data_IF_108550611152
#
_entry.id   IF_108550611152
#
_cell.length_a   1.000
_cell.length_b   1.000
_cell.length_c   1.000
_cell.angle_alpha   90.00
_cell.angle_beta   90.00
_cell.angle_gamma   90.00
#
_symmetry.space_group_name_H-M   'P 1'
#
loop_
_entity.id
_entity.type
_entity.pdbx_description
1 polymer ?
#
# COMPACT_ATOMS: atom_id res chain seq x y z
N UNK A 1 0.27 12.11 51.21
CA UNK A 1 -0.72 12.22 50.97
C UNK A 1 -0.42 12.82 49.59
N UNK A 2 0.42 14.05 49.26
CA UNK A 2 0.73 14.47 48.04
C UNK A 2 1.07 13.32 47.18
N UNK A 3 2.34 12.64 47.58
CA UNK A 3 3.64 11.45 46.81
C UNK A 3 2.38 10.47 46.46
N UNK A 4 1.11 10.03 46.78
CA UNK A 4 0.18 9.45 46.83
C UNK A 4 -0.34 9.66 45.20
N UNK A 5 -1.14 10.95 45.54
CA UNK A 5 -1.63 11.49 44.52
C UNK A 5 -0.57 11.82 42.95
N UNK A 6 0.26 11.82 43.30
CA UNK A 6 1.62 11.86 42.23
C UNK A 6 1.68 10.34 41.66
N UNK A 7 1.74 9.58 42.34
CA UNK A 7 2.01 8.38 41.93
C UNK A 7 0.78 7.72 41.27
N UNK A 8 -0.34 7.73 41.54
CA UNK A 8 -1.80 7.15 41.35
C UNK A 8 -1.79 8.04 39.30
N UNK A 9 -1.76 9.32 39.92
CA UNK A 9 -1.67 10.12 38.65
C UNK A 9 -0.66 10.01 37.18
N UNK A 10 0.63 9.30 37.61
CA UNK A 10 1.76 9.29 37.03
C UNK A 10 0.83 7.86 35.96
N UNK A 11 0.47 6.70 37.22
CA UNK A 11 -0.17 5.33 36.71
C UNK A 11 -1.01 5.89 35.43
N UNK A 12 -1.97 6.63 36.01
CA UNK A 12 -3.03 6.49 35.20
C UNK A 12 -2.38 6.90 33.49
N UNK A 13 -1.67 7.86 33.62
CA UNK A 13 -0.62 8.69 32.43
C UNK A 13 -0.19 7.66 31.75
N UNK A 14 0.38 6.63 32.22
CA UNK A 14 1.27 5.89 31.60
C UNK A 14 0.22 4.57 31.19
N UNK A 15 -0.53 4.30 31.50
CA UNK A 15 -2.35 3.77 31.17
C UNK A 15 -2.35 4.23 29.70
N UNK A 16 -2.97 5.60 29.99
CA UNK A 16 -3.59 6.47 28.66
C UNK A 16 -2.23 6.52 27.59
N UNK A 17 -1.37 6.80 27.91
CA UNK A 17 0.09 6.84 26.87
C UNK A 17 0.02 5.38 26.70
N UNK A 18 -0.30 4.13 27.27
CA UNK A 18 -0.55 2.68 26.32
C UNK A 18 -1.61 2.38 25.35
N UNK A 19 -2.55 2.52 25.79
CA UNK A 19 -3.83 3.25 25.46
C UNK A 19 -3.36 4.08 23.78
N UNK A 20 -3.07 5.06 24.13
CA UNK A 20 -2.95 5.38 22.38
C UNK A 20 -1.89 4.80 21.61
N UNK A 21 -0.62 4.00 22.04
CA UNK A 21 -0.28 3.47 21.39
C UNK A 21 -1.14 2.32 20.91
N UNK A 22 -1.70 1.21 21.39
CA UNK A 22 -2.27 0.08 21.26
C UNK A 22 -3.28 0.64 20.52
N UNK A 23 -3.81 2.07 19.55
CA UNK A 23 -5.07 2.11 19.08
C UNK A 23 -3.83 2.43 17.68
N UNK A 24 -2.64 2.73 17.86
CA UNK A 24 -1.74 3.07 16.82
C UNK A 24 -1.61 1.91 15.81
N UNK A 25 -1.66 0.69 16.50
CA UNK A 25 -1.40 -0.67 16.26
C UNK A 25 -2.70 -1.71 15.95
N UNK A 26 -4.01 -0.80 16.57
CA UNK A 26 -5.19 -1.50 16.14
C UNK A 26 -5.39 -2.07 14.77
N UNK A 27 -5.09 -2.03 13.95
CA UNK A 27 -5.47 -1.98 12.71
C UNK A 27 -4.08 -3.56 12.40
N UNK A 28 -3.31 -3.57 13.06
CA UNK A 28 -2.61 -4.80 13.01
C UNK A 28 -3.11 -5.85 12.96
N UNK A 29 -2.74 -6.67 12.28
CA UNK A 29 -3.70 -8.51 12.76
C UNK A 29 -2.24 -8.86 13.47
N UNK A 30 -2.92 -9.88 14.53
CA UNK A 30 -2.47 -10.36 15.39
C UNK A 30 -1.60 -11.73 14.93
N UNK A 31 -0.22 -12.24 15.04
CA UNK A 31 0.55 -13.04 14.80
C UNK A 31 0.16 -14.84 15.82
N UNK A 32 -0.50 -14.49 16.71
CA UNK A 32 -0.93 -16.05 17.48
C UNK A 32 -2.44 -15.76 17.40
N UNK A 33 -2.46 -17.50 17.45
CA UNK A 33 -4.49 -17.46 17.67
C UNK A 33 -5.02 -16.82 18.56
N UNK A 34 -4.80 -15.97 19.32
CA UNK A 34 -5.19 -15.10 19.99
C UNK A 34 -5.79 -14.27 19.44
N UNK A 35 -7.26 -13.67 20.07
CA UNK A 35 -8.34 -13.19 19.56
C UNK A 35 -7.58 -11.16 19.48
N UNK A 36 -7.70 -10.39 18.77
CA UNK A 36 -6.98 -9.41 18.32
C UNK A 36 -6.95 -8.45 19.43
N UNK A 37 -7.65 -8.38 20.74
CA UNK A 37 -7.77 -7.87 21.64
C UNK A 37 -6.58 -8.69 22.83
N UNK A 38 -6.41 -9.44 22.92
CA UNK A 38 -5.48 -10.25 23.65
C UNK A 38 -4.23 -9.88 23.42
N UNK A 39 -3.39 -9.50 21.98
CA UNK A 39 -2.23 -8.84 21.52
C UNK A 39 -2.53 -7.35 21.99
N UNK A 40 -3.38 -7.01 22.14
CA UNK A 40 -3.13 -5.13 22.12
C UNK A 40 -3.71 -5.27 24.14
N UNK A 41 -3.67 -5.77 24.73
CA UNK A 41 -4.32 -5.89 26.14
C UNK A 41 -2.95 -6.26 26.75
N UNK A 42 -1.74 -7.55 26.16
CA UNK A 42 -0.47 -8.03 26.68
C UNK A 42 0.46 -6.77 26.17
N UNK A 43 -0.02 -5.79 24.71
CA UNK A 43 1.21 -4.71 24.50
C UNK A 43 1.01 -3.65 25.85
N UNK A 44 -0.72 -3.42 26.40
CA UNK A 44 -0.78 -2.59 27.23
C UNK A 44 -0.15 -2.45 28.59
N UNK A 45 -0.42 -3.83 29.08
CA UNK A 45 0.56 -4.32 30.38
C UNK A 45 1.48 -4.53 29.82
N UNK A 46 2.11 -4.54 28.78
CA UNK A 46 4.08 -4.95 28.78
C UNK A 46 4.18 -3.01 28.89
N UNK A 47 3.74 -2.35 28.48
CA UNK A 47 4.15 -1.10 28.23
C UNK A 47 3.55 -0.25 29.60
N UNK A 48 2.81 -0.59 30.30
CA UNK A 48 2.58 0.22 31.68
C UNK A 48 3.34 -0.06 32.56
N UNK A 49 3.83 -1.81 32.65
CA UNK A 49 4.99 -2.28 33.67
C UNK A 49 6.22 -1.91 33.43
N UNK A 50 6.68 -1.30 31.54
CA UNK A 50 7.83 -0.87 31.84
C UNK A 50 8.38 0.18 32.36
N UNK A 51 6.84 0.75 32.02
CA UNK A 51 6.99 2.51 32.69
C UNK A 51 7.27 2.23 33.96
N UNK A 52 6.04 1.74 34.73
CA UNK A 52 6.61 1.53 36.19
C UNK A 52 7.50 0.78 37.10
N UNK A 53 8.36 0.14 36.04
CA UNK A 53 9.48 -0.49 36.89
C UNK A 53 10.64 0.64 36.52
N UNK A 54 10.89 1.35 35.47
CA UNK A 54 11.82 2.03 35.29
C UNK A 54 11.68 3.48 36.02
N UNK A 55 10.29 3.81 36.58
CA UNK A 55 10.01 5.18 37.22
C UNK A 55 10.52 4.45 38.87
N UNK A 56 10.21 3.75 38.90
CA UNK A 56 9.80 2.91 40.49
C UNK A 56 10.86 2.55 41.05
N UNK A 57 12.14 1.53 40.17
CA UNK A 57 13.09 0.73 40.30
C UNK A 57 14.46 1.75 40.56
N UNK A 58 14.51 1.74 42.34
CA UNK A 58 15.65 2.31 42.92
C UNK A 58 16.91 1.42 42.35
N UNK A 59 16.64 0.11 41.93
CA UNK A 59 18.25 -0.26 41.17
C UNK A 59 18.79 0.36 40.18
N UNK A 60 17.59 0.44 39.06
CA UNK A 60 17.54 0.68 37.73
C UNK A 60 18.50 1.94 37.81
N UNK A 61 18.23 2.95 38.52
CA UNK A 61 18.10 4.15 38.80
C UNK A 61 19.81 4.50 39.26
N UNK A 62 20.12 3.80 40.59
CA UNK A 62 21.61 3.26 40.74
C UNK A 62 22.55 3.24 39.88
N UNK A 63 22.00 2.14 39.13
CA UNK A 63 22.59 0.98 37.92
C UNK A 63 22.97 2.65 37.13
N UNK A 64 22.45 3.03 36.20
CA UNK A 64 22.07 4.03 35.12
C UNK A 64 22.59 5.33 35.61
N UNK A 65 22.78 5.59 36.84
CA UNK A 65 22.96 7.22 37.61
C UNK A 65 24.04 7.13 38.40
N UNK A 66 24.48 6.37 39.21
CA UNK A 66 25.27 6.24 40.13
C UNK A 66 24.67 6.74 41.86
N UNK A 67 25.37 6.41 42.92
CA UNK A 67 24.35 6.67 44.18
C UNK A 67 24.34 7.95 44.05
N UNK A 68 26.00 8.80 43.44
CA UNK A 68 25.49 10.86 44.02
C UNK A 68 24.02 11.21 43.17
N UNK A 69 23.91 10.39 42.16
CA UNK A 69 22.89 11.61 41.21
C UNK A 69 20.90 10.82 41.24
N UNK A 70 21.17 10.10 42.31
CA UNK A 70 20.02 9.16 42.37
C UNK A 70 18.78 9.85 43.03
N UNK A 71 18.75 11.30 43.43
CA UNK A 71 17.72 12.01 44.50
C UNK A 71 16.92 12.87 43.30
N UNK A 72 17.59 13.56 42.17
CA UNK A 72 17.08 14.65 41.49
C UNK A 72 16.24 14.73 40.20
N UNK A 73 16.78 13.25 39.34
CA UNK A 73 16.19 13.38 37.94
C UNK A 73 15.99 11.78 37.49
N UNK A 74 15.01 11.49 37.94
CA UNK A 74 14.58 10.45 37.23
C UNK A 74 13.32 10.74 36.10
N UNK A 75 13.07 11.28 36.21
CA UNK A 75 12.02 11.74 34.72
C UNK A 75 13.09 12.43 33.71
N UNK A 76 14.30 12.25 33.25
CA UNK A 76 14.57 13.31 32.53
C UNK A 76 15.89 12.73 31.75
N UNK A 77 16.28 11.42 32.10
CA UNK A 77 17.21 10.22 32.05
C UNK A 77 16.64 10.40 30.41
N UNK A 78 18.06 10.41 29.31
CA UNK A 78 17.51 9.53 28.21
C UNK A 78 17.60 7.73 28.01
N UNK A 79 18.41 6.73 29.42
CA UNK A 79 18.15 5.90 28.38
C UNK A 79 16.83 5.34 29.22
N UNK A 80 15.93 5.15 29.95
CA UNK A 80 14.42 4.96 30.25
C UNK A 80 13.78 5.15 29.21
N UNK A 81 14.06 5.96 27.99
CA UNK A 81 12.89 6.33 27.08
C UNK A 81 13.65 5.14 26.26
N UNK A 82 14.84 5.15 26.16
CA UNK A 82 15.54 4.01 24.77
C UNK A 82 15.40 2.69 25.21
N UNK A 83 15.64 2.49 26.38
CA UNK A 83 14.75 0.86 26.85
C UNK A 83 13.43 0.82 27.12
N UNK A 84 12.76 1.50 27.02
CA UNK A 84 10.81 1.40 26.74
C UNK A 84 10.65 0.88 25.31
N UNK A 85 11.14 2.15 24.47
CA UNK A 85 11.16 2.15 23.23
C UNK A 85 11.81 1.02 22.32
N UNK A 86 12.69 0.26 22.98
CA UNK A 86 13.47 -1.19 22.59
C UNK A 86 12.46 -2.13 22.80
N UNK A 87 12.32 -2.27 23.92
CA UNK A 87 11.23 -3.18 24.59
C UNK A 87 9.99 -3.47 24.20
N UNK A 88 9.28 -1.80 23.98
CA UNK A 88 7.90 -2.04 23.09
C UNK A 88 8.13 -2.33 21.63
N UNK A 89 9.20 -1.78 20.83
CA UNK A 89 9.66 -2.63 19.55
C UNK A 89 9.62 -4.00 19.45
N UNK A 90 10.40 -4.83 20.46
CA UNK A 90 10.03 -5.87 20.63
C UNK A 90 9.21 -6.55 20.81
N UNK A 91 8.33 -6.38 21.78
CA UNK A 91 6.94 -6.48 21.63
C UNK A 91 5.98 -6.45 20.71
N UNK A 92 6.24 -5.37 19.92
CA UNK A 92 5.53 -5.05 18.99
C UNK A 92 5.48 -6.53 17.57
N UNK A 93 6.88 -6.61 17.60
CA UNK A 93 7.26 -7.14 16.64
C UNK A 93 6.77 -8.87 16.61
N UNK A 94 7.13 -9.01 18.47
CA UNK A 94 6.41 -10.32 18.59
C UNK A 94 5.19 -10.83 18.24
N UNK A 95 4.43 -9.63 18.97
CA UNK A 95 3.21 -9.76 18.94
C UNK A 95 1.56 -9.72 17.70
N UNK A 96 2.76 -8.94 16.32
CA UNK A 96 1.73 -8.41 15.51
C UNK A 96 2.26 -9.25 14.38
N UNK A 97 1.63 -9.18 13.48
CA UNK A 97 1.74 -10.28 11.88
C UNK A 97 2.21 -8.75 10.87
N UNK A 98 3.22 -7.87 11.05
CA UNK A 98 3.29 -6.77 10.51
C UNK A 98 4.81 -6.85 9.90
N UNK A 99 4.90 -6.43 8.85
CA UNK A 99 6.42 -5.99 8.11
C UNK A 99 7.24 -5.40 9.93
N UNK A 100 8.66 -5.78 10.21
CA UNK A 100 9.04 -5.36 11.37
C UNK A 100 9.08 -4.04 11.25
N UNK A 101 9.59 -3.29 9.92
CA UNK A 101 9.80 -1.76 9.64
C UNK A 101 8.70 -1.18 9.94
N UNK A 102 7.39 -1.66 9.94
CA UNK A 102 6.28 -0.86 9.81
C UNK A 102 6.12 -0.65 11.48
N UNK A 103 6.52 -1.55 12.26
CA UNK A 103 6.29 -2.01 13.89
C UNK A 103 7.12 -0.66 14.18
N UNK A 104 8.35 -1.05 14.01
CA UNK A 104 9.66 0.26 14.45
C UNK A 104 8.85 1.16 14.27
N UNK A 105 8.52 1.94 13.04
CA UNK A 105 8.08 3.42 12.59
C UNK A 105 6.94 3.72 13.55
N UNK A 106 5.67 2.87 13.69
CA UNK A 106 4.67 3.29 14.69
C UNK A 106 5.26 3.43 16.03
N UNK A 107 6.24 2.43 16.56
CA UNK A 107 6.46 2.92 17.78
C UNK A 107 7.54 4.29 18.07
N UNK A 108 8.55 4.59 17.01
CA UNK A 108 9.29 5.24 17.29
C UNK A 108 9.10 6.48 16.59
N UNK A 109 7.99 6.90 15.94
CA UNK A 109 6.96 7.82 15.68
C UNK A 109 6.36 8.01 16.82
N UNK A 110 5.57 7.14 17.74
CA UNK A 110 4.73 7.47 18.82
C UNK A 110 5.99 8.15 19.61
N UNK A 111 7.02 7.54 19.90
CA UNK A 111 7.90 7.78 20.94
C UNK A 111 8.45 9.59 20.78
N UNK A 112 8.72 9.72 19.85
CA UNK A 112 8.92 11.04 19.05
C UNK A 112 8.01 12.06 19.17
N UNK A 113 6.72 11.88 18.87
CA UNK A 113 5.81 12.98 18.86
C UNK A 113 5.53 12.86 20.49
N UNK A 114 5.61 11.93 21.61
CA UNK A 114 5.44 12.20 23.20
C UNK A 114 6.87 13.15 23.61
N UNK A 115 8.26 12.77 23.37
CA UNK A 115 8.98 13.66 23.57
C UNK A 115 8.91 15.13 23.24
N UNK A 116 8.91 14.96 21.81
CA UNK A 116 8.70 16.63 20.83
C UNK A 116 7.99 17.53 21.56
N UNK A 117 6.56 16.70 22.03
CA UNK A 117 5.49 17.20 23.13
C UNK A 117 5.91 17.93 24.32
N UNK A 118 6.46 16.96 25.27
CA UNK A 118 7.01 17.31 26.10
C UNK A 118 7.70 18.74 26.13
N UNK A 119 8.66 18.89 24.96
CA UNK A 119 9.86 20.14 24.92
C UNK A 119 9.05 21.14 24.18
N UNK A 120 7.85 20.79 23.75
CA UNK A 120 7.29 22.33 23.30
C UNK A 120 6.14 22.82 24.39
N UNK A 121 5.45 21.91 25.31
CA UNK A 121 4.70 22.41 25.71
C UNK A 121 5.32 22.77 27.39
N UNK A 122 5.92 21.93 27.85
CA UNK A 122 7.30 22.47 28.95
C UNK A 122 7.80 23.73 29.50
N UNK A 123 8.34 24.23 28.50
CA UNK A 123 9.14 25.57 28.82
C UNK A 123 7.78 26.77 29.29
N UNK A 124 6.62 26.64 28.23
CA UNK A 124 5.84 27.56 28.50
C UNK A 124 4.63 27.14 29.94
N UNK A 125 4.67 26.07 30.42
CA UNK A 125 4.22 26.10 31.59
C UNK A 125 5.25 26.15 32.90
N UNK A 126 6.30 25.63 32.64
CA UNK A 126 7.49 26.39 33.89
C UNK A 126 7.30 28.10 33.67
N UNK A 127 7.06 28.88 32.67
CA UNK A 127 7.08 30.57 32.61
C UNK A 127 6.03 30.74 33.47
N UNK A 128 4.87 29.70 33.04
CA UNK A 128 3.19 30.23 34.20
C UNK A 128 3.91 30.08 35.52
N UNK A 129 4.43 28.84 35.88
CA UNK A 129 4.63 28.58 36.83
C UNK A 129 4.89 28.96 38.07
N UNK A 130 6.21 30.17 37.01
CA UNK A 130 7.31 30.76 37.76
C UNK A 130 6.20 32.42 38.25
N UNK A 131 5.55 32.73 37.36
CA UNK A 131 4.83 33.62 37.58
C UNK A 131 3.70 33.61 38.74
N UNK A 132 2.93 32.31 38.65
CA UNK A 132 2.30 32.26 39.77
C UNK A 132 2.77 31.96 41.00
N UNK A 133 3.95 30.85 41.32
CA UNK A 133 4.45 31.47 42.34
C UNK A 133 5.18 32.85 42.92
N UNK A 134 5.69 33.78 41.95
CA UNK A 134 6.14 35.54 42.09
C UNK A 134 5.04 35.71 42.91
N UNK A 135 3.52 35.30 42.12
CA UNK A 135 2.68 36.03 42.68
C UNK A 135 2.25 35.67 43.96
N UNK A 136 2.52 34.72 44.19
CA UNK A 136 2.39 33.97 45.54
C UNK A 136 3.25 34.96 46.79
N UNK A 137 4.41 34.53 46.65
CA UNK A 137 5.19 35.46 47.41
C UNK A 137 5.07 37.03 47.31
N UNK A 138 4.72 37.74 46.41
CA UNK A 138 4.32 38.92 46.52
C UNK A 138 3.41 39.32 47.57
N UNK A 139 2.09 38.29 47.52
CA UNK A 139 0.65 38.17 48.26
C UNK A 139 1.09 38.03 49.82
N UNK A 140 1.99 37.17 50.23
CA UNK A 140 3.14 37.03 51.50
C UNK A 140 3.45 37.70 52.18
N UNK A 141 4.87 38.50 51.18
CA UNK A 141 6.09 39.52 51.46
C UNK A 141 5.67 40.72 51.25
N UNK A 142 4.45 41.27 50.25
CA UNK A 142 4.78 42.65 50.66
C UNK A 142 2.80 43.27 50.57
N UNK A 143 2.31 42.10 50.92
CA UNK A 143 1.03 42.36 51.35
C UNK A 143 0.25 41.89 52.61
N UNK A 144 1.17 40.79 53.10
CA UNK A 144 1.14 40.50 54.19
C UNK A 144 -0.36 39.36 54.75
N UNK A 145 -0.68 39.27 53.50
CA UNK A 145 -2.05 38.61 53.58
C UNK A 145 -2.03 37.64 54.41
N UNK A 146 -1.61 36.53 54.54
CA UNK A 146 -1.58 35.26 55.42
C UNK A 146 -0.38 34.87 55.78
N UNK A 147 -0.27 34.06 56.59
CA UNK A 147 0.88 33.81 57.42
C UNK A 147 1.70 32.55 56.92
N UNK A 148 3.00 32.48 57.41
CA UNK A 148 4.24 31.17 56.74
C UNK A 148 3.16 30.06 56.39
N UNK A 149 2.52 29.90 57.10
CA UNK A 149 2.40 27.78 56.98
C UNK A 149 1.06 27.69 55.69
N UNK A 150 0.70 28.74 55.56
CA UNK A 150 -0.36 29.54 54.35
C UNK A 150 -0.05 29.35 52.84
N UNK A 151 1.53 30.18 53.12
CA UNK A 151 2.83 30.13 52.02
C UNK A 151 2.11 29.23 51.75
N UNK A 152 3.20 28.09 52.30
CA UNK A 152 3.51 26.90 51.96
C UNK A 152 2.54 25.89 51.30
N UNK A 153 1.41 26.32 51.96
CA UNK A 153 0.31 25.23 51.59
C UNK A 153 -0.33 25.47 50.08
N UNK A 154 -0.48 27.10 49.79
CA UNK A 154 -0.95 28.03 48.88
C UNK A 154 0.19 26.95 47.59
N UNK A 155 1.52 27.44 48.02
CA UNK A 155 2.76 27.23 46.57
C UNK A 155 2.38 25.62 46.41
N UNK A 156 2.23 24.56 47.76
CA UNK A 156 2.40 23.02 47.18
C UNK A 156 0.85 22.85 46.56
N UNK A 157 0.31 23.72 46.84
CA UNK A 157 -1.18 23.91 46.03
C UNK A 157 -1.36 24.14 44.71
N UNK A 158 -0.57 25.27 44.61
CA UNK A 158 0.20 25.84 43.10
C UNK A 158 0.84 24.66 42.58
N UNK A 159 1.64 23.99 43.09
CA UNK A 159 2.74 22.98 42.14
C UNK A 159 1.89 21.50 41.87
N UNK A 160 0.96 21.56 42.41
CA UNK A 160 0.31 20.41 42.53
C UNK A 160 -0.64 20.70 41.21
N UNK A 161 -1.66 21.57 41.64
CA UNK A 161 -2.84 21.73 40.38
C UNK A 161 -1.62 21.97 39.28
N UNK A 162 -0.89 22.80 38.98
CA UNK A 162 0.05 22.46 37.70
C UNK A 162 0.67 21.77 37.01
N UNK A 163 0.90 20.61 37.91
CA UNK A 163 1.75 19.52 37.28
C UNK A 163 0.57 18.75 36.56
N UNK A 164 -0.63 18.52 37.42
CA UNK A 164 -1.63 17.96 37.20
C UNK A 164 -2.04 18.41 35.67
N UNK A 165 -2.13 19.71 35.81
CA UNK A 165 -2.21 19.99 34.05
C UNK A 165 -2.21 19.84 32.75
N UNK A 166 -0.32 20.06 33.20
CA UNK A 166 0.61 19.75 32.62
C UNK A 166 0.64 18.14 31.76
N UNK A 167 -0.01 17.31 32.48
CA UNK A 167 -0.37 16.05 32.36
C UNK A 167 -1.10 16.09 31.03
N UNK A 168 -2.18 16.19 31.34
CA UNK A 168 -3.41 16.43 31.44
C UNK A 168 -3.28 17.11 29.70
N UNK A 169 -2.80 18.08 29.88
CA UNK A 169 -2.89 19.03 27.95
C UNK A 169 -2.02 18.11 27.33
N UNK A 170 -0.50 17.20 28.09
CA UNK A 170 0.32 16.87 27.19
C UNK A 170 -0.55 15.52 26.32
N UNK A 171 -1.34 14.76 27.77
CA UNK A 171 -2.02 13.49 26.63
C UNK A 171 -3.20 14.25 25.83
N UNK A 172 -3.80 15.46 26.46
CA UNK A 172 -4.66 15.84 25.36
C UNK A 172 -4.21 15.70 23.53
N UNK A 173 -2.62 16.83 24.42
CA UNK A 173 -1.99 16.74 22.54
C UNK A 173 -1.89 15.75 21.97
N UNK A 174 -1.09 14.87 22.72
CA UNK A 174 -0.74 13.84 21.67
C UNK A 174 -2.12 12.89 21.61
N UNK A 175 -2.90 12.53 22.15
CA UNK A 175 -3.96 12.25 21.44
C UNK A 175 -4.11 12.46 20.01
N UNK A 176 -4.89 13.71 20.58
CA UNK A 176 -5.09 14.73 19.32
C UNK A 176 -4.24 14.85 17.75
N UNK A 177 -2.71 14.67 18.05
CA UNK A 177 -1.79 14.38 17.04
C UNK A 177 -1.96 12.48 16.63
N UNK A 178 -2.15 11.76 17.22
CA UNK A 178 -2.12 10.10 16.90
C UNK A 178 -3.41 10.69 16.32
N UNK A 179 -4.41 10.82 16.66
CA UNK A 179 -5.90 10.74 16.02
C UNK A 179 -5.75 10.92 14.67
N UNK A 180 -4.92 12.39 14.08
CA UNK A 180 -4.82 12.76 13.41
C UNK A 180 -3.83 12.04 12.26
N UNK A 181 -2.83 11.73 12.79
CA UNK A 181 -1.94 11.12 12.40
C UNK A 181 -2.64 9.24 11.18
N UNK A 182 -3.14 8.79 12.31
CA UNK A 182 -3.82 8.14 12.01
C UNK A 182 -4.73 7.52 10.75
N UNK A 183 -5.24 8.62 10.29
CA UNK A 183 -5.86 8.94 8.95
C UNK A 183 -5.20 9.01 8.07
N UNK A 184 -3.65 9.24 8.27
CA UNK A 184 -2.54 9.10 7.13
C UNK A 184 -1.90 8.01 6.99
N UNK A 185 -1.81 7.22 8.30
CA UNK A 185 -0.96 6.10 8.54
C UNK A 185 -1.58 4.51 8.53
N UNK A 186 -3.06 4.38 8.14
CA UNK A 186 -3.68 3.82 8.12
C UNK A 186 -3.46 3.23 6.39
N UNK A 187 -2.49 2.66 6.34
CA UNK A 187 -1.64 1.78 4.97
C UNK A 187 -2.39 0.36 5.28
N UNK A 188 -3.24 0.24 4.37
CA UNK A 188 -4.11 -0.80 4.10
C UNK A 188 -3.54 -1.16 2.90
N UNK A 189 -2.18 -0.55 2.33
CA UNK A 189 -1.02 -1.02 1.22
C UNK A 189 -0.14 -1.46 1.80
N UNK A 190 0.34 -2.42 0.83
CA UNK A 190 1.75 -2.94 1.16
C UNK A 190 2.93 -1.25 0.81
N UNK A 191 3.39 -1.26 1.67
CA UNK A 191 4.90 0.11 1.62
C UNK A 191 5.67 -0.82 1.56
N UNK A 192 6.56 -0.38 0.35
CA UNK A 192 7.88 -1.19 0.16
C UNK A 192 9.05 -0.52 1.21
N UNK A 193 9.63 -1.14 2.16
CA UNK A 193 10.40 -0.75 3.02
C UNK A 193 11.59 0.46 2.43
N UNK A 194 11.76 0.85 1.34
CA UNK A 194 12.07 2.58 1.43
C UNK A 194 11.08 3.50 1.25
N UNK A 195 10.13 3.30 1.34
CA UNK A 195 8.91 4.27 1.73
C UNK A 195 8.85 4.65 3.02
N UNK A 196 8.99 3.41 3.82
CA UNK A 196 8.88 2.85 5.30
C UNK A 196 9.99 3.93 6.06
N UNK A 197 11.25 3.49 5.61
CA UNK A 197 12.71 4.50 5.43
C UNK A 197 12.34 5.82 5.85
N UNK A 198 11.94 6.13 4.78
CA UNK A 198 12.02 7.59 4.30
C UNK A 198 10.94 8.27 5.37
N UNK A 199 9.98 8.12 5.53
CA UNK A 199 8.86 8.87 6.92
C UNK A 199 9.30 8.38 8.18
N UNK A 200 10.04 7.46 8.35
CA UNK A 200 11.01 6.85 10.02
C UNK A 200 11.83 8.66 10.07
N UNK A 201 13.04 8.61 9.20
CA UNK A 201 13.40 9.69 9.46
C UNK A 201 13.21 10.92 9.95
N UNK A 202 12.21 11.70 9.62
CA UNK A 202 11.86 12.73 10.59
C UNK A 202 11.68 12.16 12.06
N UNK A 203 11.21 11.61 12.51
CA UNK A 203 11.03 10.57 13.70
C UNK A 203 11.93 10.28 14.77
N UNK A 204 13.17 9.68 14.04
CA UNK A 204 14.43 9.41 14.26
C UNK A 204 14.61 10.56 14.65
N UNK A 205 14.79 11.85 13.85
CA UNK A 205 15.73 12.84 13.53
C UNK A 205 14.89 13.45 15.03
N UNK A 206 14.25 13.97 14.77
CA UNK A 206 13.06 14.58 16.33
C UNK A 206 13.19 13.48 17.54
N UNK A 207 13.45 12.19 17.43
CA UNK A 207 13.93 12.17 18.68
C UNK A 207 15.37 12.07 19.09
N UNK A 208 16.38 11.87 18.02
CA UNK A 208 17.84 12.45 18.73
C UNK A 208 17.69 14.04 18.51
N UNK A 209 17.33 14.92 18.51
CA UNK A 209 17.25 16.38 18.73
C UNK A 209 16.00 16.45 20.44
N UNK A 210 15.48 15.80 20.82
CA UNK A 210 14.82 15.36 21.76
C UNK A 210 15.95 14.76 23.17
N UNK A 211 16.62 13.88 22.59
CA UNK A 211 18.03 13.03 23.36
C UNK A 211 18.76 14.00 23.73
N UNK A 212 19.94 14.85 23.04
CA UNK A 212 20.42 15.66 22.94
C UNK A 212 20.20 17.26 23.29
N UNK A 213 18.88 17.99 23.41
CA UNK A 213 18.25 19.12 24.52
C UNK A 213 18.23 18.43 25.94
N UNK A 214 17.65 17.04 26.08
CA UNK A 214 17.52 16.66 27.35
C UNK A 214 19.15 16.27 27.82
N UNK A 215 20.20 15.76 27.12
CA UNK A 215 21.51 15.51 27.76
C UNK A 215 22.32 17.34 28.17
N UNK A 216 21.83 18.38 27.63
CA UNK A 216 22.02 19.43 27.72
C UNK A 216 21.27 20.28 29.02
N UNK A 217 20.25 19.72 29.17
CA UNK A 217 19.23 20.36 30.26
C UNK A 217 19.55 20.50 31.81
N UNK A 218 20.42 19.89 32.11
CA UNK A 218 21.26 20.25 33.11
C UNK A 218 23.06 20.52 33.26
N UNK A 219 23.14 21.42 33.54
CA UNK A 219 24.72 21.87 33.81
C UNK A 219 25.17 21.82 35.49
N UNK A 220 26.19 21.05 35.72
CA UNK A 220 26.82 21.39 37.46
C UNK A 220 27.69 22.64 36.99
N UNK A 221 27.92 23.53 37.70
CA UNK A 221 28.67 24.69 37.76
C UNK A 221 28.97 24.95 39.43
N UNK A 222 29.78 25.06 39.64
CA UNK A 222 30.41 25.14 41.16
C UNK A 222 29.49 24.54 42.20
N UNK A 223 29.03 23.03 42.35
CA UNK A 223 28.38 22.43 42.78
C UNK A 223 26.63 22.83 43.03
N UNK A 224 26.55 23.56 41.81
CA UNK A 224 24.77 23.99 41.83
C UNK A 224 24.54 23.80 40.37
N UNK A 225 23.16 22.80 40.42
CA UNK A 225 22.53 22.58 39.35
C UNK A 225 21.53 23.82 38.77
N UNK A 226 22.55 23.81 36.95
CA UNK A 226 21.62 25.15 36.47
C UNK A 226 20.92 24.36 35.34
N UNK A 227 19.87 24.82 35.53
CA UNK A 227 18.77 24.49 34.24
C UNK A 227 19.53 25.17 32.87
N UNK A 228 19.12 24.42 31.91
CA UNK A 228 19.28 25.30 30.89
C UNK A 228 18.43 26.59 30.29
N UNK A 229 17.05 26.10 30.97
CA UNK A 229 16.27 27.47 30.74
C UNK A 229 16.82 28.36 32.00
N UNK A 230 17.08 28.56 32.58
CA UNK A 230 17.78 29.66 33.50
C UNK A 230 18.80 30.65 32.85
N UNK A 231 19.82 29.21 32.74
CA UNK A 231 21.53 30.09 32.27
C UNK A 231 21.06 30.68 30.54
N UNK A 232 20.02 30.20 29.88
CA UNK A 232 20.09 30.64 28.58
C UNK A 232 18.16 30.86 28.66
N UNK A 233 18.00 32.25 28.79
CA UNK A 233 16.48 32.40 28.46
C UNK A 233 15.99 32.41 27.24
N UNK A 234 16.91 32.42 26.53
CA UNK A 234 16.60 32.11 24.32
C UNK A 234 15.76 30.73 24.34
N UNK A 235 16.70 29.94 25.37
CA UNK A 235 16.32 28.42 25.01
C UNK A 235 14.81 28.36 25.00
N UNK A 236 14.13 28.96 26.02
CA UNK A 236 12.41 28.74 26.57
C UNK A 236 11.40 29.01 25.23
N UNK A 237 11.83 29.51 23.80
CA UNK A 237 11.42 29.88 22.70
C UNK A 237 11.78 28.89 21.85
N UNK A 238 13.45 28.67 21.67
CA UNK A 238 13.94 28.33 20.49
C UNK A 238 13.47 26.53 20.70
N UNK A 239 13.69 25.96 22.30
CA UNK A 239 13.42 24.35 22.28
C UNK A 239 12.10 24.12 21.71
N UNK A 240 10.78 25.21 22.19
CA UNK A 240 9.60 24.56 21.43
C UNK A 240 9.70 24.78 20.49
N UNK A 241 9.55 25.95 19.55
CA UNK A 241 9.49 26.21 18.33
C UNK A 241 10.27 25.29 17.75
N UNK A 242 11.48 24.88 17.82
CA UNK A 242 11.86 23.09 17.34
C UNK A 242 11.38 21.91 17.16
N UNK A 243 10.92 22.01 18.61
CA UNK A 243 9.79 20.67 19.11
C UNK A 243 8.30 20.53 17.69
N UNK A 244 8.04 21.57 17.77
CA UNK A 244 6.84 22.01 17.06
C UNK A 244 7.33 21.63 15.68
N UNK A 245 8.38 22.47 15.05
CA UNK A 245 8.82 22.35 13.42
C UNK A 245 9.16 21.03 13.51
N UNK A 246 10.40 19.83 13.81
CA UNK A 246 10.05 18.75 14.24
C UNK A 246 8.40 18.02 13.80
N UNK A 247 7.38 18.03 15.02
CA UNK A 247 5.99 17.73 14.95
C UNK A 247 5.78 18.13 13.68
N UNK A 248 5.72 19.12 12.80
CA UNK A 248 5.32 19.44 11.55
C UNK A 248 5.63 18.38 10.54
N UNK A 249 7.19 18.71 11.05
CA UNK A 249 7.93 17.99 9.33
C UNK A 249 7.29 16.48 9.75
N UNK A 250 7.57 15.71 10.79
CA UNK A 250 6.43 13.91 10.88
C UNK A 250 5.45 14.20 10.71
N UNK A 251 4.16 14.82 10.68
CA UNK A 251 3.06 15.43 10.09
C UNK A 251 3.13 15.40 8.29
N UNK A 252 3.57 16.25 7.97
CA UNK A 252 3.84 16.58 6.58
C UNK A 252 4.24 15.53 5.28
N UNK A 253 5.69 14.99 6.52
CA UNK A 253 5.74 13.56 5.24
C UNK A 253 5.48 12.32 5.50
N UNK A 254 4.39 12.43 6.63
CA UNK A 254 3.23 11.25 6.77
C UNK A 254 2.31 11.85 5.60
N UNK A 255 1.98 12.47 5.46
CA UNK A 255 0.83 13.23 4.57
C UNK A 255 0.97 13.36 2.84
N UNK A 256 2.63 13.50 2.72
CA UNK A 256 2.96 13.90 1.85
C UNK A 256 3.28 12.16 0.71
N UNK A 257 3.71 11.28 1.41
CA UNK A 257 3.57 10.07 1.52
C UNK A 257 2.54 9.42 1.27
N UNK A 258 1.44 9.57 1.61
CA UNK A 258 0.37 9.05 1.84
C UNK A 258 -0.69 9.27 0.19
N UNK A 259 -0.23 11.05 -0.08
CA UNK A 259 -0.78 11.20 -1.13
C UNK A 259 0.03 11.17 -2.56
N UNK A 260 1.58 10.44 -2.37
CA UNK A 260 2.30 9.87 -3.22
C UNK A 260 1.80 8.64 -4.23
N UNK A 261 1.27 7.86 -2.75
CA UNK A 261 0.82 6.48 -2.75
C UNK A 261 -0.56 6.22 -3.48
N UNK A 262 -1.15 7.10 -2.99
CA UNK A 262 -2.73 7.43 -3.79
C UNK A 262 -2.37 7.66 -5.19
N UNK A 263 -1.75 8.59 -5.57
CA UNK A 263 -1.70 9.29 -7.16
C UNK A 263 -0.99 8.01 -7.87
N UNK A 264 0.39 7.08 -7.12
CA UNK A 264 0.82 6.14 -7.86
C UNK A 264 -0.32 5.06 -8.20
N UNK A 265 -1.24 4.86 -7.36
CA UNK A 265 -2.24 3.95 -7.40
C UNK A 265 -2.68 4.13 -8.66
N UNK A 266 -3.58 5.47 -8.85
CA UNK A 266 -4.38 6.06 -9.55
C UNK A 266 -4.25 5.97 -10.97
N UNK A 267 -2.20 6.21 -11.12
CA UNK A 267 -1.92 6.16 -12.48
C UNK A 267 -2.08 4.79 -13.20
N UNK A 268 -1.35 3.89 -12.05
CA UNK A 268 -1.45 2.18 -12.49
C UNK A 268 -2.94 2.03 -12.87
N UNK A 269 -4.23 2.63 -11.72
CA UNK A 269 -5.29 1.85 -12.43
C UNK A 269 -5.66 2.71 -14.10
N UNK A 270 -5.11 3.55 -14.05
CA UNK A 270 -5.45 4.23 -15.52
C UNK A 270 -5.00 3.41 -16.37
N UNK A 271 -3.36 3.23 -16.10
CA UNK A 271 -2.43 2.56 -17.45
C UNK A 271 -3.48 1.12 -17.54
N UNK A 272 -3.92 0.74 -16.57
CA UNK A 272 -4.60 -0.77 -17.07
C UNK A 272 -5.64 -0.10 -18.23
N UNK A 273 -6.59 0.51 -17.82
CA UNK A 273 -8.08 1.27 -18.21
C UNK A 273 -6.86 1.41 -19.68
N UNK A 274 -6.11 2.07 -19.87
CA UNK A 274 -5.66 2.72 -21.23
C UNK A 274 -5.28 0.80 -22.49
N UNK A 275 -4.94 -0.10 -21.44
CA UNK A 275 -4.36 -0.92 -21.96
C UNK A 275 -5.58 -1.88 -22.77
N UNK A 276 -6.81 -1.52 -21.74
CA UNK A 276 -7.89 -2.65 -22.12
C UNK A 276 -8.59 -1.55 -23.21
N UNK A 277 -8.61 -0.28 -23.05
CA UNK A 277 -8.98 0.46 -24.03
C UNK A 277 -8.59 -0.36 -25.02
N UNK A 278 -7.03 -0.03 -25.54
CA UNK A 278 -6.67 -0.43 -26.80
C UNK A 278 -7.10 -1.44 -27.32
N UNK A 279 -7.03 -2.81 -26.33
CA UNK A 279 -7.27 -4.01 -26.54
C UNK A 279 -8.82 -3.80 -27.52
N UNK A 280 -9.79 -3.52 -27.09
CA UNK A 280 -10.92 -3.51 -27.30
C UNK A 280 -11.37 -2.94 -28.33
N UNK A 281 -10.29 -1.07 -29.01
CA UNK A 281 -9.95 -0.73 -30.48
C UNK A 281 -9.54 -1.73 -31.54
N UNK A 282 -8.60 -2.62 -30.93
CA UNK A 282 -7.69 -3.79 -32.07
C UNK A 282 -9.38 -4.61 -32.58
N UNK A 283 -9.89 -4.93 -31.29
CA UNK A 283 -11.52 -6.24 -31.71
C UNK A 283 -12.74 -5.31 -32.29
N UNK A 284 -12.60 -4.06 -31.97
CA UNK A 284 -13.70 -3.15 -33.46
C UNK A 284 -12.93 -3.40 -34.40
N UNK A 285 -11.37 -2.59 -34.86
CA UNK A 285 -11.02 -3.20 -36.04
C UNK A 285 -11.00 -4.76 -36.94
N UNK A 286 -10.96 -5.74 -36.13
CA UNK A 286 -10.90 -6.86 -36.61
C UNK A 286 -12.36 -7.51 -36.97
N UNK A 287 -13.30 -6.90 -35.87
CA UNK A 287 -14.70 -6.79 -36.50
C UNK A 287 -15.30 -6.00 -37.92
N UNK A 288 -14.38 -4.81 -38.21
CA UNK A 288 -15.10 -3.96 -39.21
C UNK A 288 -14.25 -4.81 -40.98
N UNK A 289 -13.09 -5.45 -40.46
CA UNK A 289 -12.74 -5.90 -41.20
C UNK A 289 -13.25 -7.22 -41.55
N UNK A 290 -13.74 -8.47 -40.70
CA UNK A 290 -14.72 -9.41 -41.16
C UNK A 290 -15.99 -8.74 -41.99
N UNK A 291 -16.52 -7.70 -41.28
CA UNK A 291 -17.87 -6.96 -41.91
C UNK A 291 -17.34 -6.65 -43.28
N UNK A 292 -16.15 -6.21 -43.88
CA UNK A 292 -15.97 -5.70 -45.03
C UNK A 292 -15.97 -6.83 -45.98
N UNK A 293 -15.29 -8.01 -45.25
CA UNK A 293 -15.51 -9.33 -46.44
C UNK A 293 -16.31 -9.74 -46.64
N UNK A 294 -17.70 -9.57 -45.40
CA UNK A 294 -18.66 -10.60 -45.44
C UNK A 294 -19.80 -9.25 -46.57
N UNK A 295 -19.20 -7.96 -46.44
CA UNK A 295 -20.12 -7.16 -47.78
C UNK A 295 -19.35 -7.64 -48.58
N UNK A 296 -17.82 -7.41 -49.26
CA UNK A 296 -17.77 -8.18 -51.00
C UNK A 296 -18.04 -9.53 -50.96
N UNK A 297 -18.14 -10.54 -50.16
CA UNK A 297 -19.00 -12.10 -50.45
C UNK A 297 -20.27 -11.44 -50.94
N UNK A 298 -21.01 -10.71 -50.19
CA UNK A 298 -22.58 -10.91 -50.70
C UNK A 298 -22.65 -9.63 -52.27
N UNK A 299 -21.70 -9.40 -52.24
CA UNK A 299 -21.66 -8.07 -53.71
C UNK A 299 -21.29 -9.18 -54.79
N UNK A 300 -20.19 -9.92 -55.13
CA UNK A 300 -19.94 -10.59 -55.84
C UNK A 300 -21.09 -12.01 -55.97
N UNK A 301 -21.64 -12.21 -54.60
CA UNK A 301 -23.32 -13.36 -54.97
C UNK A 301 -23.76 -12.94 -55.81
N UNK A 302 -24.37 -11.17 -55.93
CA UNK A 302 -25.57 -10.24 -56.37
C UNK A 302 -24.98 -10.47 -58.07
N UNK A 303 -23.68 -10.44 -57.93
CA UNK A 303 -23.64 -10.14 -59.50
C UNK A 303 -23.32 -11.89 -59.87
N UNK A 304 -23.06 -12.96 -59.18
CA UNK A 304 -23.04 -14.19 -59.39
C UNK A 304 -25.13 -14.48 -60.37
N UNK A 305 -26.05 -13.76 -59.41
CA UNK A 305 -27.03 -14.30 -59.55
C UNK A 305 -27.58 -13.70 -60.76
N UNK A 306 -27.09 -12.23 -60.96
CA UNK A 306 -27.32 -11.74 -62.07
C UNK A 306 -26.52 -12.14 -63.62
N UNK A 307 -25.73 -12.35 -63.26
CA UNK A 307 -24.73 -13.16 -64.90
C UNK A 307 -26.08 -14.32 -65.09
N UNK A 308 -26.42 -15.66 -64.02
CA UNK A 308 -27.41 -16.46 -64.54
C UNK A 308 -28.50 -16.36 -64.76
N UNK A 309 -29.00 -14.88 -64.20
CA UNK A 309 -30.43 -14.75 -65.08
C UNK A 309 -30.15 -14.32 -66.28
N UNK A 310 -29.22 -13.34 -66.54
CA UNK A 310 -29.06 -12.77 -67.66
C UNK A 310 -28.62 -13.92 -68.91
N UNK A 311 -28.20 -14.93 -68.37
CA UNK A 311 -27.91 -15.73 -69.26
C UNK A 311 -29.06 -17.00 -69.93
N UNK A 312 -30.20 -16.90 -68.69
CA UNK A 312 -31.12 -17.99 -68.88
C UNK A 312 -32.02 -17.05 -69.60
N UNK A 313 -32.19 -15.73 -69.87
CA UNK A 313 -33.30 -14.83 -70.47
C UNK A 313 -32.69 -14.88 -72.24
N UNK A 314 -31.83 -14.86 -72.54
CA UNK A 314 -31.50 -15.42 -73.87
C UNK A 314 -32.37 -16.52 -74.64
N UNK A 315 -33.27 -16.46 -75.39
CA UNK A 315 -34.25 -16.91 -76.14
C UNK A 315 -33.29 -18.65 -77.09
N UNK A 316 -31.77 -18.28 -77.25
CA UNK A 316 -30.86 -19.04 -77.78
C UNK A 316 -30.29 -19.72 -76.73
N UNK A 317 -30.83 -20.67 -75.93
CA UNK A 317 -30.00 -21.36 -74.66
C UNK A 317 -28.95 -22.46 -75.76
N UNK A 318 -27.76 -21.24 -75.55
CA UNK A 318 -26.59 -22.27 -75.88
C UNK A 318 -26.25 -23.39 -74.63
N UNK A 319 -26.32 -24.32 -74.57
CA UNK A 319 -25.73 -25.34 -73.68
C UNK A 319 -24.28 -24.77 -72.76
N UNK A 320 -23.18 -24.90 -74.52
CA UNK A 320 -22.42 -24.38 -74.03
C UNK A 320 -21.64 -23.13 -73.13
N UNK A 321 -22.41 -22.31 -73.33
CA UNK A 321 -22.08 -20.69 -72.74
C UNK A 321 -22.89 -21.35 -71.29
N UNK A 322 -23.52 -21.86 -71.07
CA UNK A 322 -23.89 -21.90 -69.64
C UNK A 322 -23.30 -22.89 -68.97
N UNK A 323 -22.72 -23.59 -69.82
CA UNK A 323 -21.42 -25.04 -68.61
C UNK A 323 -20.29 -24.54 -68.55
N UNK A 324 -19.42 -23.05 -69.70
CA UNK A 324 -18.53 -22.63 -69.64
C UNK A 324 -18.55 -21.77 -68.45
N UNK A 325 -19.60 -21.55 -67.66
CA UNK A 325 -20.50 -20.12 -66.81
C UNK A 325 -20.00 -20.96 -66.02
N UNK A 326 -20.77 -21.70 -65.92
CA UNK A 326 -20.62 -23.10 -64.25
C UNK A 326 -19.89 -23.46 -64.53
N UNK A 327 -18.34 -23.50 -64.89
CA UNK A 327 -17.50 -24.32 -65.18
C UNK A 327 -16.60 -22.89 -64.38
N UNK A 328 -16.56 -22.10 -64.72
CA UNK A 328 -15.71 -20.37 -64.49
C UNK A 328 -16.56 -20.47 -63.38
N UNK A 329 -17.52 -20.04 -63.04
CA UNK A 329 -17.74 -20.03 -61.44
C UNK A 329 -17.09 -21.28 -60.25
N UNK A 330 -17.51 -22.25 -61.26
CA UNK A 330 -16.82 -23.42 -60.02
C UNK A 330 -15.91 -23.49 -60.23
N UNK A 331 -14.82 -22.93 -60.88
CA UNK A 331 -13.09 -22.75 -60.76
C UNK A 331 -13.45 -21.50 -59.44
N UNK A 332 -14.04 -20.57 -59.62
CA UNK A 332 -13.90 -19.36 -58.90
C UNK A 332 -14.36 -20.29 -57.73
N UNK A 333 -15.13 -20.61 -57.35
CA UNK A 333 -15.69 -21.35 -55.93
C UNK A 333 -14.88 -22.15 -55.63
N UNK A 334 -14.11 -23.35 -56.71
CA UNK A 334 -12.32 -23.92 -56.23
C UNK A 334 -11.42 -22.85 -55.48
N UNK A 335 -11.26 -21.89 -56.52
CA UNK A 335 -10.55 -20.51 -56.40
C UNK A 335 -10.45 -20.45 -54.87
N UNK A 336 -11.45 -20.17 -54.22
CA UNK A 336 -12.17 -20.04 -52.67
C UNK A 336 -12.70 -21.58 -52.19
N UNK A 337 -11.48 -22.52 -52.73
CA UNK A 337 -11.83 -23.50 -52.09
C UNK A 337 -10.97 -23.26 -50.23
N UNK A 338 -11.87 -23.18 -49.49
CA UNK A 338 -11.62 -23.01 -48.24
C UNK A 338 -10.52 -24.53 -48.14
N UNK A 339 -9.65 -24.57 -47.94
CA UNK A 339 -8.95 -25.81 -47.64
C UNK A 339 -9.23 -26.60 -46.28
N UNK A 340 -10.23 -25.97 -45.24
CA UNK A 340 -10.87 -26.64 -44.10
C UNK A 340 -12.38 -25.94 -44.27
N UNK A 341 -13.01 -26.94 -44.27
CA UNK A 341 -14.58 -27.00 -44.21
C UNK A 341 -14.84 -27.33 -42.66
N UNK A 342 -15.17 -26.33 -41.57
CA UNK A 342 -15.27 -26.40 -40.36
C UNK A 342 -16.39 -27.03 -39.73
N UNK A 343 -17.53 -26.69 -41.02
CA UNK A 343 -18.67 -26.57 -40.41
C UNK A 343 -19.29 -25.90 -40.48
N UNK A 344 -18.68 -24.29 -39.62
CA UNK A 344 -19.45 -23.14 -40.16
C UNK A 344 -18.59 -22.01 -41.00
N UNK A 345 -18.89 -21.01 -41.59
CA UNK A 345 -18.69 -20.08 -42.58
C UNK A 345 -17.75 -19.44 -41.97
N UNK A 346 -18.39 -18.78 -40.37
CA UNK A 346 -16.61 -18.12 -39.50
C UNK A 346 -15.79 -17.94 -39.37
N UNK A 347 -15.83 -19.46 -38.90
CA UNK A 347 -14.72 -20.21 -38.45
C UNK A 347 -13.46 -20.41 -39.71
N UNK A 348 -14.50 -20.60 -40.97
CA UNK A 348 -13.58 -21.28 -42.21
C UNK A 348 -13.11 -19.93 -42.80
N UNK A 349 -13.35 -18.62 -42.82
CA UNK A 349 -12.72 -17.74 -43.19
C UNK A 349 -11.37 -17.51 -42.02
N UNK A 350 -11.42 -17.64 -40.95
CA UNK A 350 -10.62 -17.20 -39.80
C UNK A 350 -9.67 -18.28 -40.13
N UNK A 351 -9.50 -19.70 -40.14
CA UNK A 351 -8.97 -20.80 -40.96
C UNK A 351 -7.76 -20.42 -41.85
N UNK A 352 -8.86 -20.29 -42.64
CA UNK A 352 -8.03 -19.60 -44.75
C UNK A 352 -6.83 -18.53 -44.23
N UNK A 353 -7.65 -17.54 -43.29
CA UNK A 353 -6.37 -16.62 -43.19
C UNK A 353 -5.54 -16.30 -42.64
N UNK A 354 -5.85 -17.69 -41.62
CA UNK A 354 -4.23 -17.86 -40.76
C UNK A 354 -3.33 -18.78 -41.65
N UNK A 355 -3.75 -20.17 -42.52
CA UNK A 355 -2.95 -20.64 -43.14
C UNK A 355 -2.59 -19.22 -44.57
N UNK A 356 -2.97 -18.25 -44.74
CA UNK A 356 -2.47 -17.47 -45.76
C UNK A 356 -1.36 -16.86 -45.29
N UNK A 357 -1.47 -16.20 -43.43
CA UNK A 357 -0.44 -16.05 -42.79
C UNK A 357 0.77 -16.63 -42.40
N UNK A 358 0.72 -17.79 -42.15
CA UNK A 358 1.35 -18.70 -42.04
C UNK A 358 2.09 -19.42 -43.23
N UNK A 359 1.63 -19.33 -44.66
CA UNK A 359 2.23 -19.30 -45.55
C UNK A 359 2.93 -18.33 -46.27
N UNK A 360 2.86 -17.20 -45.67
CA UNK A 360 3.59 -15.69 -45.88
C UNK A 360 4.93 -15.60 -44.86
N UNK A 361 4.85 -16.27 -43.60
CA UNK A 361 5.87 -16.61 -42.90
C UNK A 361 6.66 -18.09 -43.08
N UNK A 362 6.39 -18.80 -43.44
CA UNK A 362 6.98 -20.10 -43.88
C UNK A 362 6.69 -21.29 -42.86
N UNK A 363 5.55 -20.55 -42.40
CA UNK A 363 5.05 -21.82 -41.09
C UNK A 363 3.97 -22.33 -41.62
N UNK A 364 4.59 -24.24 -41.24
CA UNK A 364 3.67 -25.33 -41.49
C UNK A 364 2.42 -24.72 -40.58
N UNK A 365 1.33 -25.04 -41.09
CA UNK A 365 -0.04 -24.79 -40.87
C UNK A 365 -0.67 -26.48 -40.78
N UNK A 366 -1.36 -26.73 -39.74
CA UNK A 366 -2.01 -27.85 -39.96
C UNK A 366 -3.66 -27.24 -38.92
N UNK A 367 -4.91 -27.82 -39.41
CA UNK A 367 -5.55 -27.98 -38.62
C UNK A 367 -6.92 -29.25 -38.54
N UNK A 368 -7.42 -29.68 -37.28
CA UNK A 368 -8.26 -30.72 -37.03
C UNK A 368 -9.12 -30.44 -36.56
N UNK A 369 -10.53 -29.57 -37.23
CA UNK A 369 -11.26 -28.90 -36.55
C UNK A 369 -12.58 -29.02 -36.98
N UNK A 370 -13.60 -29.22 -36.42
CA UNK A 370 -14.84 -29.16 -36.88
C UNK A 370 -15.72 -28.16 -35.53
N UNK A 371 -16.45 -27.74 -36.12
CA UNK A 371 -17.28 -26.92 -35.26
C UNK A 371 -18.81 -28.09 -34.72
N UNK A 372 -18.58 -27.38 -33.26
CA UNK A 372 -19.42 -28.12 -32.34
C UNK A 372 -20.92 -27.69 -32.72
N UNK A 373 -21.88 -27.92 -33.74
CA UNK A 373 -22.66 -27.67 -33.84
C UNK A 373 -24.06 -28.12 -32.87
N UNK A 374 -23.72 -29.27 -32.76
CA UNK A 374 -24.54 -30.34 -31.16
C UNK A 374 -24.40 -29.36 -30.14
N UNK A 375 -23.77 -28.67 -29.85
CA UNK A 375 -23.42 -28.03 -28.54
C UNK A 375 -24.20 -26.43 -28.74
N UNK A 376 -24.55 -25.68 -27.99
CA UNK A 376 -25.48 -24.39 -28.29
C UNK A 376 -24.11 -23.46 -27.82
N UNK A 377 -23.48 -23.20 -28.96
CA UNK A 377 -22.52 -21.92 -28.57
C UNK A 377 -22.45 -21.55 -29.91
N UNK A 378 -22.06 -20.28 -29.27
CA UNK A 378 -22.17 -19.40 -30.48
C UNK A 378 -21.28 -19.13 -31.22
N UNK A 379 -21.46 -18.99 -32.58
CA UNK A 379 -20.02 -19.23 -33.60
C UNK A 379 -19.30 -17.80 -33.22
N UNK A 380 -19.63 -17.23 -33.32
CA UNK A 380 -19.09 -15.71 -32.22
C UNK A 380 -17.80 -15.62 -31.80
N UNK A 381 -18.28 -16.54 -30.29
CA UNK A 381 -17.43 -16.51 -29.28
C UNK A 381 -16.30 -17.73 -29.79
N UNK A 382 -17.03 -18.94 -30.27
CA UNK A 382 -15.86 -19.88 -30.68
C UNK A 382 -14.57 -19.05 -31.62
N UNK A 383 -15.11 -17.93 -32.82
CA UNK A 383 -14.71 -17.15 -33.45
C UNK A 383 -13.11 -16.53 -32.73
N UNK A 384 -13.52 -16.36 -31.73
CA UNK A 384 -12.69 -15.47 -30.78
C UNK A 384 -11.88 -15.81 -30.34
N UNK A 385 -12.38 -17.02 -29.29
CA UNK A 385 -11.51 -18.04 -28.92
C UNK A 385 -10.33 -18.13 -29.93
N UNK A 386 -10.64 -18.74 -30.93
CA UNK A 386 -9.72 -19.62 -31.46
C UNK A 386 -9.20 -18.56 -32.78
N UNK A 387 -9.82 -17.39 -32.83
CA UNK A 387 -8.53 -15.88 -33.34
C UNK A 387 -7.11 -16.10 -32.56
N UNK A 388 -7.81 -15.64 -31.23
CA UNK A 388 -7.02 -15.32 -30.36
C UNK A 388 -5.74 -16.37 -30.03
N UNK A 389 -6.11 -17.54 -29.97
CA UNK A 389 -5.33 -18.39 -29.50
C UNK A 389 -4.70 -18.71 -30.79
N UNK A 390 -4.86 -18.51 -32.12
CA UNK A 390 -3.93 -18.57 -33.41
C UNK A 390 -3.10 -17.42 -33.67
N UNK A 391 -3.97 -15.85 -33.22
CA UNK A 391 -2.66 -15.43 -33.26
C UNK A 391 -1.38 -15.07 -32.10
N UNK A 392 -1.69 -15.77 -31.46
CA UNK A 392 -0.76 -16.15 -29.89
C UNK A 392 0.22 -16.78 -30.83
N UNK A 393 -0.06 -18.23 -31.28
CA UNK A 393 0.77 -18.68 -31.58
C UNK A 393 1.31 -19.00 -32.97
N UNK A 394 0.63 -18.11 -33.91
CA UNK A 394 1.90 -16.93 -35.01
C UNK A 394 2.32 -15.61 -34.46
N UNK A 395 2.58 -15.37 -33.51
CA UNK A 395 3.17 -14.38 -33.02
C UNK A 395 4.74 -15.47 -32.31
N UNK A 396 4.22 -16.30 -31.70
CA UNK A 396 5.45 -16.96 -30.89
C UNK A 396 6.50 -17.92 -32.28
N UNK A 397 5.65 -18.27 -32.98
CA UNK A 397 6.33 -18.79 -34.20
C UNK A 397 7.37 -17.78 -35.16
N UNK A 398 6.43 -16.22 -35.14
CA UNK A 398 7.53 -15.19 -35.52
C UNK A 398 8.36 -14.76 -34.88
N UNK A 399 8.50 -14.96 -33.94
CA UNK A 399 9.76 -14.41 -32.78
C UNK A 399 10.63 -15.77 -33.23
N UNK A 400 10.34 -16.42 -33.74
CA UNK A 400 11.32 -17.86 -33.21
C UNK A 400 12.46 -17.49 -34.39
N UNK A 401 13.87 -16.99 -34.35
CA UNK A 401 14.86 -17.03 -35.08
C UNK A 401 15.29 -18.48 -36.27
N UNK A 402 15.52 -19.73 -35.65
CA UNK A 402 15.77 -20.83 -36.09
C UNK A 402 14.92 -21.86 -35.61
N UNK A 403 15.00 -23.24 -36.76
CA UNK A 403 14.10 -24.66 -36.58
C UNK A 403 13.14 -24.21 -37.22
N UNK A 404 12.42 -25.37 -37.73
CA UNK A 404 10.83 -25.82 -38.51
C UNK A 404 9.66 -24.95 -37.39
N UNK A 405 9.14 -24.63 -37.99
CA UNK A 405 7.91 -23.51 -37.54
C UNK A 405 6.72 -24.00 -38.15
N UNK A 406 6.00 -24.33 -36.76
CA UNK A 406 4.66 -24.94 -37.40
C UNK A 406 3.40 -24.64 -36.34
N UNK A 407 2.19 -25.26 -36.64
CA UNK A 407 1.02 -24.33 -35.60
C UNK A 407 0.02 -25.66 -35.79
N UNK A 408 0.16 -26.30 -35.32
CA UNK A 408 -1.27 -27.68 -35.25
C UNK A 408 -2.40 -26.95 -34.39
N UNK A 409 -4.03 -26.81 -35.00
CA UNK A 409 -4.98 -26.73 -34.35
C UNK A 409 -5.85 -28.60 -34.16
N UNK A 410 -6.39 -28.19 -33.28
CA UNK A 410 -6.99 -29.52 -33.34
C UNK A 410 -8.53 -29.11 -32.24
N UNK A 411 -9.25 -30.27 -32.24
CA UNK A 411 -10.44 -29.95 -31.26
C UNK A 411 -11.15 -31.11 -31.23
N UNK A 412 -11.55 -31.81 -30.09
CA UNK A 412 -12.84 -32.90 -30.02
C UNK A 412 -13.45 -32.55 -28.79
N UNK A 413 -14.65 -33.57 -28.99
CA UNK A 413 -15.68 -33.57 -27.89
C UNK A 413 -15.58 -35.04 -27.06
N UNK A 414 -15.15 -34.82 -25.59
CA UNK A 414 -15.19 -35.48 -24.42
C UNK A 414 -16.22 -35.23 -23.28
N UNK A 415 -17.16 -36.20 -23.67
CA UNK A 415 -18.33 -35.69 -22.33
C UNK A 415 -18.95 -34.16 -22.72
N UNK A 416 -19.32 -33.25 -21.89
CA UNK A 416 -19.84 -32.50 -22.25
C UNK A 416 -18.97 -31.06 -22.09
N UNK A 417 -17.37 -31.60 -22.74
CA UNK A 417 -16.64 -30.62 -22.68
C UNK A 417 -16.29 -30.93 -24.39
N UNK A 418 -15.97 -29.25 -24.98
CA UNK A 418 -15.35 -29.08 -26.05
C UNK A 418 -13.88 -28.57 -25.76
N UNK A 419 -12.88 -29.62 -26.41
CA UNK A 419 -11.17 -29.03 -26.40
C UNK A 419 -10.51 -28.58 -27.29
N UNK A 420 -10.28 -27.62 -27.18
CA UNK A 420 -9.28 -26.73 -28.36
C UNK A 420 -7.90 -26.74 -28.07
N UNK A 421 -7.05 -27.19 -29.02
CA UNK A 421 -5.74 -27.50 -28.41
C UNK A 421 -4.94 -26.94 -30.03
N UNK A 422 -4.42 -25.55 -29.35
CA UNK A 422 -3.36 -25.55 -30.28
C UNK A 422 -2.15 -25.49 -29.72
N UNK A 423 -1.21 -26.15 -30.91
CA UNK A 423 0.55 -26.43 -30.73
C UNK A 423 0.93 -25.57 -31.64
N UNK A 424 2.42 -25.25 -30.86
CA UNK A 424 3.09 -24.22 -31.94
C UNK A 424 4.68 -24.40 -31.62
N UNK A 425 5.43 -24.14 -32.61
CA UNK A 425 6.96 -23.78 -32.34
C UNK A 425 7.04 -22.56 -31.59
N UNK A 426 7.70 -22.70 -30.47
CA UNK A 426 8.12 -21.17 -29.77
C UNK A 426 9.85 -22.00 -29.16
N UNK A 427 10.45 -20.55 -28.92
CA UNK A 427 11.28 -20.46 -27.85
C UNK A 427 11.67 -20.32 -26.84
N UNK A 428 11.97 -21.13 -25.90
CA UNK A 428 12.09 -21.33 -24.71
C UNK A 428 12.70 -20.15 -23.62
N UNK A 429 13.15 -18.98 -24.26
CA UNK A 429 13.68 -17.95 -23.64
C UNK A 429 13.04 -17.27 -23.28
N UNK A 430 11.65 -16.87 -23.01
CA UNK A 430 10.77 -16.39 -22.14
C UNK A 430 9.31 -17.14 -21.96
N UNK A 431 9.25 -17.71 -21.50
CA UNK A 431 8.06 -18.12 -20.79
C UNK A 431 8.00 -17.18 -19.42
N UNK A 432 7.12 -16.35 -19.41
CA UNK A 432 6.81 -15.69 -17.99
C UNK A 432 5.78 -16.78 -17.30
N UNK A 433 6.18 -16.91 -16.44
CA UNK A 433 5.44 -17.76 -15.40
C UNK A 433 4.32 -17.72 -15.48
N UNK A 434 2.99 -18.25 -15.75
CA UNK A 434 1.53 -17.96 -15.76
C UNK A 434 1.31 -17.61 -14.29
N UNK A 435 0.42 -16.41 -13.88
CA UNK A 435 -0.52 -16.04 -12.88
C UNK A 435 -0.65 -17.08 -12.31
N UNK A 436 -0.53 -18.51 -12.81
CA UNK A 436 -1.21 -19.90 -11.72
C UNK A 436 -0.21 -20.52 -10.71
N UNK A 437 0.84 -20.20 -11.71
CA UNK A 437 2.37 -21.01 -11.13
C UNK A 437 2.80 -20.27 -10.23
N UNK A 438 2.45 -19.01 -9.55
CA UNK A 438 2.91 -18.13 -8.46
C UNK A 438 2.02 -18.90 -7.07
N UNK A 439 0.87 -19.16 -7.16
CA UNK A 439 0.31 -19.61 -6.39
C UNK A 439 0.48 -21.30 -5.57
N UNK A 440 1.49 -21.92 -6.11
CA UNK A 440 2.19 -23.09 -5.71
C UNK A 440 3.56 -23.15 -5.56
N UNK A 441 3.99 -21.85 -4.83
CA UNK A 441 5.47 -21.85 -4.87
C UNK A 441 5.68 -21.03 -3.65
#
# INVERSE_FOLDING_TARGET
MRDIVYNVFDIISYFVQGMLLVNLLKETQPRFPFKKYHSAAILLGQYVAVQIFLHYSVFIKSLLYGKSMVMNNSRQSILPVLISMLVTCVAGIFLFNESRLKIIYYVVTFYSVMELLKFAIYPLFLWLLTKLVDLNQYLFLDRQMYGETMFFEVNSGIEMFWNLSYVLVLLVFTYRIIVWMKKYLEMKENYENSQLIFVLFPSVTGLLLCLMIRSMMFSMEDNDIHSLFDSRPEMNLMVPCTSLLCIVMIIFTAKMLHKLIVESNQKIEISIYQERIREMEQHIGDIENLYAGIRGMKHDMKNYIADMEALMQEETGNPTAFRQYLDSLQASVEQLDMKYNTGNPVTDVIMQRYVQLAKNYDIAFQADFLFPSSMNMDAFDLSIIINNALNNALEACRRQKEGRKFIELSAYRRQNMFFIIVKNSFCLLYTSPSPRDKRQS
#
